data_IF_903500316152
#
_entry.id   IF_903500316152
#
_cell.length_a   1.000
_cell.length_b   1.000
_cell.length_c   1.000
_cell.angle_alpha   90.00
_cell.angle_beta   90.00
_cell.angle_gamma   90.00
#
_symmetry.space_group_name_H-M   'P 1'
#
loop_
_entity.id
_entity.type
_entity.pdbx_description
1 polymer ?
#
# COMPACT_ATOMS: atom_id res chain seq x y z
N UNK A 1 3.59 2.27 -16.56
CA UNK A 1 2.38 2.42 -17.86
C UNK A 1 1.43 2.55 -17.04
N UNK A 2 0.09 3.46 -16.77
CA UNK A 2 -0.95 3.69 -16.17
C UNK A 2 -1.85 2.05 -17.21
N UNK A 3 -2.52 1.44 -16.27
CA UNK A 3 -3.30 0.59 -17.04
C UNK A 3 -4.67 1.35 -17.17
N UNK A 4 -5.40 0.82 -18.27
CA UNK A 4 -6.67 1.28 -18.36
C UNK A 4 -8.06 0.16 -17.98
N UNK A 5 -7.65 -0.67 -17.46
CA UNK A 5 -8.25 -1.59 -16.84
C UNK A 5 -9.00 -1.21 -15.29
N UNK A 6 -10.17 -1.83 -14.84
CA UNK A 6 -9.96 -1.77 -13.49
C UNK A 6 -9.42 -2.02 -12.20
N UNK A 7 -9.03 -1.19 -11.24
CA UNK A 7 -8.08 -2.01 -10.13
C UNK A 7 -8.70 -3.16 -9.95
N UNK A 8 -8.26 -4.04 -9.44
CA UNK A 8 -8.86 -5.33 -8.81
C UNK A 8 -8.90 -4.92 -7.31
N UNK A 9 -7.11 -5.24 -6.50
CA UNK A 9 -6.51 -4.43 -4.81
C UNK A 9 -5.49 -3.88 -5.08
N UNK A 10 -5.23 -3.30 -4.40
CA UNK A 10 -4.52 -2.74 -4.05
C UNK A 10 -3.86 -3.22 -2.57
N UNK A 11 -2.29 -3.30 -2.09
CA UNK A 11 -1.70 -4.30 -1.22
C UNK A 11 -0.99 -3.44 -0.45
N UNK A 12 -0.39 -2.99 0.87
CA UNK A 12 0.46 -2.34 1.28
C UNK A 12 1.64 -3.29 1.98
N UNK A 13 3.10 -2.93 1.51
CA UNK A 13 3.49 -3.91 2.43
C UNK A 13 4.45 -3.08 2.91
N UNK A 14 4.54 -3.23 3.99
CA UNK A 14 5.80 -2.24 5.00
C UNK A 14 6.65 -3.64 5.99
N UNK A 15 7.75 -2.92 6.00
CA UNK A 15 8.84 -4.16 7.21
C UNK A 15 9.16 -2.70 8.24
N UNK A 16 9.44 -2.96 9.69
CA UNK A 16 10.19 -2.53 10.50
C UNK A 16 11.55 -2.52 10.47
N UNK A 17 12.31 -1.39 10.56
CA UNK A 17 13.66 -1.97 9.59
C UNK A 17 13.89 -2.49 8.77
N UNK A 18 14.44 -3.76 9.23
CA UNK A 18 15.28 -5.48 8.22
C UNK A 18 14.16 -6.38 8.90
N UNK A 19 13.04 -6.61 9.91
CA UNK A 19 12.31 -7.16 9.82
C UNK A 19 11.62 -7.86 8.96
N UNK A 20 10.62 -8.79 8.87
CA UNK A 20 9.94 -9.38 8.19
C UNK A 20 8.98 -8.34 7.31
N UNK A 21 8.59 -8.56 6.33
CA UNK A 21 7.41 -7.25 5.83
C UNK A 21 6.15 -8.16 6.23
N UNK A 22 4.97 -7.29 6.43
CA UNK A 22 3.39 -7.23 6.74
C UNK A 22 2.72 -6.58 5.02
N UNK A 23 1.73 -7.19 4.58
CA UNK A 23 0.76 -7.11 3.76
C UNK A 23 -0.21 -6.73 4.79
N UNK A 24 -0.73 -5.24 4.43
CA UNK A 24 -1.90 -4.44 4.77
C UNK A 24 -3.12 -4.57 3.01
N UNK A 25 -3.92 -4.77 3.00
CA UNK A 25 -5.07 -4.49 2.38
C UNK A 25 -5.36 -3.00 1.88
N UNK A 26 -5.06 -2.20 0.91
CA UNK A 26 -5.90 -0.90 0.81
C UNK A 26 -7.30 -0.98 0.35
N UNK A 27 -7.95 -0.04 1.13
CA UNK A 27 -9.69 0.09 0.88
C UNK A 27 -9.72 1.30 0.09
N UNK A 28 -10.56 1.56 -0.57
CA UNK A 28 -11.36 2.75 -1.03
C UNK A 28 -12.80 2.63 -0.96
N UNK A 29 -13.42 2.54 0.60
CA UNK A 29 -14.54 2.12 0.90
C UNK A 29 -15.04 3.48 2.15
N UNK A 30 -14.90 4.90 2.13
CA UNK A 30 -15.00 5.55 2.97
C UNK A 30 -15.09 5.38 4.45
N UNK A 31 -13.76 4.37 4.44
CA UNK A 31 -14.29 4.16 6.21
C UNK A 31 -13.14 4.24 7.12
N UNK A 32 -12.96 4.21 8.13
CA UNK A 32 -11.61 4.56 8.94
C UNK A 32 -10.99 5.94 8.60
N UNK A 33 -9.61 5.52 7.83
CA UNK A 33 -8.68 6.71 7.27
C UNK A 33 -9.11 6.83 5.81
N UNK A 34 -10.13 6.27 5.24
CA UNK A 34 -10.64 6.30 3.87
C UNK A 34 -11.49 7.48 4.38
N UNK A 35 -11.94 8.38 3.55
CA UNK A 35 -12.68 10.12 3.77
C UNK A 35 -13.41 10.25 2.82
N UNK A 36 -13.96 9.58 1.41
CA UNK A 36 -14.77 9.03 0.55
C UNK A 36 -14.87 7.89 -0.54
N UNK A 37 -15.55 7.21 -0.48
CA UNK A 37 -15.63 6.02 -0.95
C UNK A 37 -16.30 6.11 -2.57
N UNK A 38 -14.78 5.11 -3.37
CA UNK A 38 -14.90 5.52 -4.61
C UNK A 38 -14.54 6.43 -5.67
N UNK A 39 -13.50 7.10 -4.76
CA UNK A 39 -12.74 8.43 -5.12
C UNK A 39 -11.91 8.15 -6.27
N UNK A 40 -10.76 6.67 -5.81
CA UNK A 40 -9.97 6.19 -6.50
C UNK A 40 -8.74 6.61 -5.41
N UNK A 41 -9.10 6.98 -4.20
CA UNK A 41 -7.78 7.05 -3.21
C UNK A 41 -7.96 5.71 -2.29
N UNK A 42 -6.91 4.94 -2.32
CA UNK A 42 -7.02 3.91 -1.73
C UNK A 42 -6.15 3.82 -0.18
N UNK A 43 -6.84 3.43 0.76
CA UNK A 43 -5.88 3.78 2.07
C UNK A 43 -5.25 2.46 3.20
N UNK A 44 -4.48 2.24 3.26
CA UNK A 44 -4.03 1.28 4.04
C UNK A 44 -3.21 1.79 5.51
N UNK A 45 -3.58 1.34 6.71
CA UNK A 45 -3.01 1.57 8.01
C UNK A 45 -1.51 1.05 8.52
N UNK A 46 -0.56 1.48 8.65
CA UNK A 46 0.83 0.84 9.39
C UNK A 46 0.59 0.75 10.87
N UNK A 47 0.19 -0.08 11.88
CA UNK A 47 0.35 0.26 12.77
C UNK A 47 1.97 0.57 13.45
N UNK A 48 2.31 2.13 13.99
CA UNK A 48 3.64 2.79 14.63
C UNK A 48 3.72 2.71 15.91
N UNK A 49 2.71 2.05 16.95
CA UNK A 49 2.87 1.33 18.45
C UNK A 49 4.53 0.62 18.43
N UNK A 50 5.02 0.18 17.65
CA UNK A 50 5.98 -0.74 18.41
C UNK A 50 7.64 0.20 17.96
N UNK A 51 6.94 1.35 16.55
CA UNK A 51 8.01 2.28 16.31
C UNK A 51 8.50 3.14 17.32
N UNK A 52 9.88 3.18 17.14
CA UNK A 52 10.39 3.91 18.06
C UNK A 52 10.99 5.15 17.36
N UNK A 53 11.46 6.18 17.90
CA UNK A 53 12.33 7.31 17.40
C UNK A 53 13.49 7.01 16.83
N UNK A 54 13.81 7.25 15.24
CA UNK A 54 15.40 6.84 14.62
C UNK A 54 15.19 5.21 14.36
N UNK A 55 13.68 4.97 14.59
CA UNK A 55 13.53 3.42 13.95
C UNK A 55 13.11 3.84 12.49
N UNK A 56 13.30 2.89 11.30
CA UNK A 56 12.69 2.98 10.07
C UNK A 56 11.42 2.49 9.46
N UNK A 57 10.33 2.71 9.22
CA UNK A 57 9.58 2.04 8.25
C UNK A 57 9.63 2.04 6.75
N UNK A 58 9.70 1.09 6.24
CA UNK A 58 10.06 0.82 4.79
C UNK A 58 8.88 0.07 4.18
N UNK A 59 8.16 0.78 3.06
CA UNK A 59 6.75 0.22 2.14
C UNK A 59 7.11 0.41 0.97
N UNK A 60 6.19 -0.21 0.21
CA UNK A 60 6.11 -0.12 -1.26
C UNK A 60 4.36 -0.47 -1.41
N UNK A 61 3.75 0.12 -2.67
CA UNK A 61 2.62 -0.56 -3.08
C UNK A 61 2.51 -1.27 -3.81
N UNK A 62 1.75 -2.26 -3.69
CA UNK A 62 1.48 -2.60 -5.14
C UNK A 62 -0.36 -3.07 -5.43
N UNK A 63 -0.25 -2.37 -7.10
CA UNK A 63 -1.76 -2.29 -7.15
C UNK A 63 -1.76 -3.62 -8.67
N UNK A 64 -2.98 -3.71 -8.38
CA UNK A 64 -3.36 -5.05 -9.08
C UNK A 64 -4.72 -4.89 -10.09
N UNK A 65 -4.34 -4.91 -11.58
CA UNK A 65 -5.72 -4.44 -12.28
C UNK A 65 -6.18 -5.78 -12.49
N UNK A 66 -7.78 -5.74 -12.90
CA UNK A 66 -8.29 -7.04 -13.74
C UNK A 66 -8.19 -7.36 -14.60
N UNK A 67 -6.75 -7.96 -14.90
CA UNK A 67 -6.39 -8.64 -15.89
C UNK A 67 -5.44 -9.43 -15.23
N UNK A 68 -4.62 -9.03 -13.85
CA UNK A 68 -3.80 -8.88 -13.57
C UNK A 68 -2.64 -8.57 -13.98
N UNK A 69 -2.27 -7.59 -14.19
CA UNK A 69 -1.26 -6.57 -14.84
C UNK A 69 -0.94 -5.79 -12.91
N UNK A 70 0.54 -6.06 -12.52
CA UNK A 70 0.78 -5.74 -10.90
C UNK A 70 2.06 -4.47 -11.60
N UNK A 71 1.51 -3.34 -10.67
CA UNK A 71 2.29 -2.23 -10.27
C UNK A 71 2.76 -1.85 -9.15
N UNK A 72 4.22 -1.10 -9.09
CA UNK A 72 4.45 -0.87 -7.92
C UNK A 72 5.21 0.10 -7.52
N UNK A 73 4.91 0.84 -6.84
CA UNK A 73 5.52 2.02 -6.25
C UNK A 73 5.66 2.06 -4.78
N UNK A 74 6.55 3.45 -4.41
CA UNK A 74 7.66 3.59 -5.49
C UNK A 74 7.99 2.49 -6.40
N UNK A 75 8.39 3.40 -7.87
CA UNK A 75 9.21 2.16 -8.76
C UNK A 75 10.50 1.42 -9.08
N UNK A 76 10.98 1.85 -7.52
CA UNK A 76 12.78 1.50 -6.96
C UNK A 76 12.26 0.66 -6.00
N UNK A 77 13.10 -0.53 -6.53
CA UNK A 77 13.42 -0.97 -4.68
C UNK A 77 14.27 0.07 -4.29
N UNK A 78 14.27 -0.43 -2.62
CA UNK A 78 15.64 0.51 -2.27
C UNK A 78 16.97 0.63 -3.17
N UNK A 79 17.94 1.38 -2.76
CA UNK A 79 19.30 1.44 -3.23
C UNK A 79 20.15 0.29 -2.63
#
# INVERSE_FOLDING_TARGET
RPTVHPIDEVRLYYRHMFLREIMVPMTDDGSAADLVAGDGIYTGEVPTDTVRRGQMVRWRVEAEDTTGEVRIDPAFGDP
#
